data_IF_354485246541
#
_entry.id   IF_354485246541
#
_cell.length_a   1.000
_cell.length_b   1.000
_cell.length_c   1.000
_cell.angle_alpha   90.00
_cell.angle_beta   90.00
_cell.angle_gamma   90.00
#
_symmetry.space_group_name_H-M   'P 1'
#
loop_
_entity.id
_entity.type
_entity.pdbx_description
1 polymer ?
#
# COMPACT_ATOMS: atom_id res chain seq x y z
N UNK A 1 -47.76 -14.22 26.98
CA UNK A 1 -46.91 -13.63 26.50
C UNK A 1 -46.12 -14.03 24.83
N UNK A 2 -45.60 -13.07 24.06
CA UNK A 2 -45.07 -13.00 22.67
C UNK A 2 -44.34 -14.52 22.09
N UNK A 3 -44.94 -14.27 20.85
CA UNK A 3 -44.90 -15.00 19.43
C UNK A 3 -43.10 -15.05 19.15
N UNK A 4 -42.37 -15.04 17.82
CA UNK A 4 -42.91 -16.29 17.07
C UNK A 4 -41.85 -17.04 16.39
N UNK A 5 -41.96 -17.78 15.32
CA UNK A 5 -41.20 -18.20 14.40
C UNK A 5 -40.00 -18.73 13.85
N UNK A 6 -40.23 -19.76 13.18
CA UNK A 6 -39.25 -20.91 12.52
C UNK A 6 -38.69 -20.08 10.78
N UNK A 7 -37.26 -19.84 10.55
CA UNK A 7 -37.62 -20.96 9.61
C UNK A 7 -36.03 -21.87 9.90
N UNK A 8 -36.02 -23.44 9.00
CA UNK A 8 -35.04 -23.91 8.78
C UNK A 8 -33.69 -23.96 8.70
N UNK A 9 -32.39 -23.76 9.20
CA UNK A 9 -30.85 -23.85 8.30
C UNK A 9 -30.32 -25.28 7.90
N UNK A 10 -30.55 -25.72 6.09
CA UNK A 10 -29.96 -26.84 5.85
C UNK A 10 -28.79 -26.73 6.17
N UNK A 11 -27.56 -27.77 6.85
CA UNK A 11 -26.18 -27.83 6.97
C UNK A 11 -25.77 -28.76 6.24
N UNK A 12 -25.19 -29.12 5.10
CA UNK A 12 -24.60 -30.43 4.94
C UNK A 12 -22.64 -30.53 5.14
N UNK A 13 -22.92 -31.44 6.03
CA UNK A 13 -21.54 -31.59 6.71
C UNK A 13 -20.58 -32.24 5.75
N UNK A 14 -19.54 -31.45 6.23
CA UNK A 14 -18.40 -31.92 6.42
C UNK A 14 -17.15 -31.22 6.28
N UNK A 15 -16.46 -30.91 7.46
CA UNK A 15 -14.94 -31.00 7.64
C UNK A 15 -14.67 -30.80 9.01
N UNK A 16 -13.61 -31.95 9.61
CA UNK A 16 -13.06 -32.25 10.53
C UNK A 16 -12.87 -30.91 11.26
N UNK A 17 -13.04 -30.68 12.43
CA UNK A 17 -12.00 -29.82 13.14
C UNK A 17 -11.31 -30.45 14.12
N UNK A 18 -9.66 -30.73 13.69
CA UNK A 18 -8.56 -31.13 14.17
C UNK A 18 -8.28 -30.10 14.74
N UNK A 19 -8.95 -29.80 16.26
CA UNK A 19 -7.70 -29.80 17.61
C UNK A 19 -6.27 -28.71 17.25
N UNK A 20 -6.57 -28.23 18.42
CA UNK A 20 -5.08 -28.02 19.56
C UNK A 20 -3.86 -27.02 18.87
N UNK A 21 -4.22 -25.93 18.58
CA UNK A 21 -2.93 -25.07 19.34
C UNK A 21 -3.37 -24.05 19.89
N UNK A 22 -3.37 -23.98 21.22
CA UNK A 22 -3.45 -22.94 22.00
C UNK A 22 -2.38 -22.17 22.24
N UNK A 23 -2.23 -21.07 21.01
CA UNK A 23 -0.99 -19.85 21.00
C UNK A 23 -2.30 -18.51 21.20
N UNK A 24 -1.91 -17.79 22.08
CA UNK A 24 -2.89 -16.39 21.48
C UNK A 24 -1.51 -16.06 20.26
N UNK A 25 -2.32 -16.29 19.00
CA UNK A 25 -1.27 -15.43 17.97
C UNK A 25 -2.57 -14.12 18.08
N UNK A 26 -1.50 -13.31 18.29
CA UNK A 26 -2.23 -11.69 17.60
C UNK A 26 -2.20 -12.11 16.56
N UNK A 27 -3.45 -12.03 15.78
CA UNK A 27 -3.95 -12.16 14.44
C UNK A 27 -4.28 -10.72 14.28
N UNK A 28 -2.73 -10.08 13.80
CA UNK A 28 -2.52 -8.77 13.18
C UNK A 28 -3.26 -9.00 11.70
N UNK A 29 -4.74 -8.80 11.58
CA UNK A 29 -5.51 -8.46 9.87
C UNK A 29 -3.93 -7.49 9.30
N UNK A 30 -2.85 -8.74 8.63
CA UNK A 30 -2.42 -8.01 7.69
C UNK A 30 -3.50 -7.77 6.12
N UNK A 31 -3.71 -6.69 6.02
CA UNK A 31 -4.48 -6.77 4.68
C UNK A 31 -3.48 -5.80 3.59
N UNK A 32 -3.62 -6.33 2.34
CA UNK A 32 -3.05 -5.71 1.54
C UNK A 32 -3.70 -4.81 0.70
N UNK A 33 -3.28 -3.46 0.07
CA UNK A 33 -3.59 -2.71 -0.63
C UNK A 33 -3.15 -2.64 -1.79
N UNK A 34 -4.00 -1.92 -3.07
CA UNK A 34 -3.18 -1.09 -4.36
C UNK A 34 -2.77 -0.01 -4.18
N UNK A 35 -1.67 0.73 -4.57
CA UNK A 35 -1.47 2.11 -4.78
C UNK A 35 -0.61 2.64 -5.80
N UNK A 36 -0.77 3.56 -6.67
CA UNK A 36 0.28 4.09 -7.57
C UNK A 36 1.40 4.63 -6.81
N UNK A 37 2.38 4.01 -7.64
CA UNK A 37 3.98 4.40 -8.04
C UNK A 37 4.12 6.10 -8.50
N UNK A 38 4.28 7.13 -7.85
CA UNK A 38 4.33 8.18 -7.78
C UNK A 38 5.84 8.71 -8.12
N UNK A 39 6.85 7.90 -7.33
CA UNK A 39 8.11 8.00 -7.23
C UNK A 39 9.17 7.33 -6.26
N UNK A 40 10.15 7.24 -6.57
CA UNK A 40 11.31 6.61 -5.99
C UNK A 40 12.49 7.25 -5.19
N UNK A 41 13.01 6.30 -3.81
CA UNK A 41 14.15 6.96 -2.86
C UNK A 41 15.34 6.29 -3.36
N UNK A 42 16.24 6.60 -4.03
CA UNK A 42 17.29 5.53 -4.09
C UNK A 42 18.45 5.86 -5.73
N UNK A 43 18.57 5.02 -6.21
CA UNK A 43 19.55 4.78 -7.73
C UNK A 43 18.29 4.17 -8.61
N UNK A 44 18.23 4.63 -9.54
CA UNK A 44 17.44 3.94 -10.64
C UNK A 44 17.00 2.61 -10.84
N UNK A 45 18.81 2.01 -10.91
CA UNK A 45 18.46 0.68 -11.05
C UNK A 45 18.42 -0.41 -9.71
N UNK A 46 18.47 0.39 -8.55
CA UNK A 46 18.05 0.20 -7.26
C UNK A 46 17.61 0.63 -6.62
N UNK A 47 15.83 0.94 -6.63
CA UNK A 47 15.08 2.05 -5.75
C UNK A 47 15.45 1.06 -4.32
N UNK A 48 15.47 2.39 -3.08
CA UNK A 48 15.41 1.70 -1.94
C UNK A 48 14.30 1.70 -1.48
N UNK A 49 13.12 2.67 -1.85
CA UNK A 49 11.71 2.28 -1.91
C UNK A 49 10.94 3.82 -2.85
N UNK A 50 9.51 3.09 -2.54
CA UNK A 50 8.62 3.77 -3.59
C UNK A 50 8.06 4.77 -2.86
N UNK A 51 7.35 5.82 -3.46
CA UNK A 51 6.50 6.91 -2.97
C UNK A 51 5.06 5.97 -3.54
N UNK A 52 4.23 6.01 -2.83
CA UNK A 52 2.71 5.79 -3.44
C UNK A 52 2.29 6.57 -3.03
N UNK A 53 0.71 6.86 -3.71
CA UNK A 53 -0.19 7.21 -4.35
C UNK A 53 -1.38 7.00 -4.45
N UNK A 54 -2.71 7.41 -4.28
CA UNK A 54 -4.23 6.82 -4.61
C UNK A 54 -4.65 8.25 -5.23
N UNK A 55 -5.51 7.35 -6.53
CA UNK A 55 -6.42 8.65 -6.97
C UNK A 55 -7.73 9.17 -5.99
N UNK A 56 -8.39 10.40 -5.96
CA UNK A 56 -9.57 10.81 -5.16
C UNK A 56 -10.27 10.21 -6.34
N UNK A 57 -11.88 10.60 -5.87
CA UNK A 57 -13.10 10.51 -6.80
C UNK A 57 -12.87 11.77 -7.80
N UNK A 58 -12.00 12.80 -7.60
CA UNK A 58 -12.09 14.15 -8.25
C UNK A 58 -11.05 13.62 -9.66
N UNK A 59 -10.16 12.55 -9.81
CA UNK A 59 -9.35 11.94 -10.48
C UNK A 59 -7.93 12.42 -9.80
N UNK A 60 -7.46 13.49 -9.25
CA UNK A 60 -6.61 13.89 -8.08
C UNK A 60 -5.56 12.89 -7.65
N UNK A 61 -4.18 12.46 -8.15
CA UNK A 61 -3.06 11.49 -7.40
C UNK A 61 -2.71 12.10 -6.48
N UNK A 62 -2.81 11.29 -5.01
CA UNK A 62 -2.69 11.76 -3.62
C UNK A 62 -1.54 11.52 -2.88
N UNK A 63 -0.77 11.71 -2.83
CA UNK A 63 0.28 10.73 -1.88
C UNK A 63 -0.74 10.16 -0.68
N UNK A 64 -0.46 8.84 -0.61
CA UNK A 64 -0.48 8.22 0.86
C UNK A 64 0.20 7.30 1.75
N UNK A 65 1.51 7.36 1.40
CA UNK A 65 2.91 6.75 2.12
C UNK A 65 3.50 6.39 0.96
N UNK A 66 4.94 5.68 1.91
CA UNK A 66 6.45 5.07 0.96
C UNK A 66 6.17 3.58 1.79
N UNK A 67 6.87 3.14 0.95
CA UNK A 67 7.64 1.50 1.51
C UNK A 67 8.64 1.56 2.31
N UNK A 68 8.47 0.48 3.13
CA UNK A 68 9.92 0.19 3.69
C UNK A 68 10.77 0.15 2.70
N UNK A 69 12.47 0.03 3.23
CA UNK A 69 13.10 -0.59 2.22
C UNK A 69 12.98 -1.74 1.33
N UNK A 70 12.98 -1.76 0.06
CA UNK A 70 12.69 -2.78 -0.88
C UNK A 70 14.44 -3.91 -0.77
N UNK A 71 13.74 -5.28 -1.02
CA UNK A 71 14.35 -6.14 -0.76
C UNK A 71 15.59 -5.45 -2.26
N UNK A 72 16.84 -6.55 -2.77
CA UNK A 72 17.40 -6.42 -3.76
C UNK A 72 16.53 -7.14 -5.08
N UNK A 73 15.59 -8.22 -4.80
CA UNK A 73 14.93 -8.61 -5.56
C UNK A 73 13.64 -7.77 -6.08
N UNK A 74 13.17 -7.29 -4.96
CA UNK A 74 12.09 -6.22 -5.75
C UNK A 74 12.39 -5.14 -6.20
N UNK A 75 13.43 -4.27 -6.09
CA UNK A 75 14.11 -3.58 -6.44
C UNK A 75 14.46 -3.89 -7.88
N UNK A 76 15.00 -4.98 -8.30
CA UNK A 76 15.20 -4.84 -9.02
C UNK A 76 13.92 -5.82 -10.29
N UNK A 77 13.26 -5.94 -9.48
CA UNK A 77 11.42 -6.63 -10.10
C UNK A 77 10.78 -4.94 -10.55
N UNK A 78 11.22 -4.08 -9.56
CA UNK A 78 10.03 -2.64 -10.16
C UNK A 78 11.11 -2.23 -11.07
N UNK A 79 12.22 -1.79 -10.79
CA UNK A 79 13.19 -0.80 -11.48
C UNK A 79 12.98 -0.58 -13.13
N UNK A 80 12.64 -1.19 -13.64
CA UNK A 80 12.55 -1.67 -15.04
C UNK A 80 11.18 -1.09 -15.53
N UNK A 81 10.40 -0.98 -14.85
CA UNK A 81 8.52 -0.99 -14.50
C UNK A 81 8.88 0.96 -14.40
N UNK A 82 9.51 1.54 -13.93
CA UNK A 82 9.61 2.71 -13.47
C UNK A 82 9.80 3.59 -14.52
N UNK A 83 8.82 4.27 -14.94
CA UNK A 83 8.98 5.16 -16.72
C UNK A 83 9.58 6.81 -15.78
N UNK A 84 10.79 7.16 -15.81
CA UNK A 84 10.96 8.66 -15.57
C UNK A 84 9.77 9.42 -15.58
N UNK A 85 9.57 10.89 -15.05
CA UNK A 85 8.69 11.56 -15.39
C UNK A 85 9.11 12.45 -16.42
N UNK A 86 7.96 12.76 -16.93
CA UNK A 86 8.61 13.62 -18.26
C UNK A 86 7.17 14.93 -18.59
N UNK A 87 8.13 15.64 -18.02
CA UNK A 87 7.16 17.03 -17.71
C UNK A 87 6.58 17.43 -16.20
N UNK A 88 5.38 17.70 -16.16
CA UNK A 88 4.94 18.25 -15.32
C UNK A 88 4.48 16.99 -14.44
N UNK A 89 5.01 16.80 -13.50
CA UNK A 89 4.16 15.82 -12.20
C UNK A 89 3.26 16.35 -11.27
N UNK A 90 1.89 15.11 -11.20
CA UNK A 90 1.11 15.76 -10.06
C UNK A 90 1.62 16.33 -8.64
N UNK A 91 2.70 15.79 -7.97
CA UNK A 91 3.37 16.08 -6.78
C UNK A 91 4.61 17.03 -6.87
N UNK A 92 4.73 17.73 -6.10
CA UNK A 92 6.28 18.80 -5.75
C UNK A 92 7.52 17.64 -6.05
N UNK A 93 8.50 18.69 -6.65
CA UNK A 93 9.61 17.92 -6.64
C UNK A 93 10.36 17.11 -5.03
N UNK A 94 9.73 17.71 -4.13
CA UNK A 94 10.25 17.20 -2.79
C UNK A 94 8.82 16.97 -1.72
N UNK A 95 8.65 15.91 -1.30
CA UNK A 95 7.93 15.84 -0.32
C UNK A 95 8.02 16.85 0.99
N UNK A 96 6.89 17.91 1.48
CA UNK A 96 6.92 18.18 2.98
C UNK A 96 7.22 17.52 4.22
N UNK A 97 8.03 17.59 4.93
CA UNK A 97 8.79 17.24 6.26
C UNK A 97 7.24 15.73 6.91
N UNK A 98 6.61 16.54 6.91
CA UNK A 98 5.51 15.43 7.39
C UNK A 98 5.22 14.11 6.72
N UNK A 99 5.65 14.15 5.50
CA UNK A 99 5.97 12.68 5.07
C UNK A 99 7.03 11.70 5.44
N UNK A 100 8.31 12.27 6.22
CA UNK A 100 9.40 11.80 6.67
C UNK A 100 8.93 11.05 7.74
N UNK A 101 8.68 9.51 8.04
CA UNK A 101 8.29 8.57 9.11
C UNK A 101 9.81 8.78 9.52
N UNK A 102 10.28 9.91 10.55
CA UNK A 102 11.59 9.59 11.19
C UNK A 102 10.87 9.32 12.81
N UNK A 103 11.62 8.70 13.32
CA UNK A 103 11.07 8.53 15.00
C UNK A 103 12.05 9.13 15.42
N UNK A 104 12.78 10.31 15.29
CA UNK A 104 13.83 11.40 16.28
C UNK A 104 13.05 12.69 15.87
N UNK A 105 11.81 12.75 15.28
CA UNK A 105 11.18 14.55 14.99
C UNK A 105 11.96 15.00 13.50
N UNK A 106 13.09 14.37 13.45
CA UNK A 106 13.57 15.00 11.96
C UNK A 106 13.29 15.24 11.13
N UNK A 107 12.29 16.26 10.25
CA UNK A 107 11.68 16.55 9.75
C UNK A 107 12.10 17.41 8.24
N UNK A 108 13.03 16.28 7.37
CA UNK A 108 13.35 16.73 6.60
C UNK A 108 12.47 16.69 4.94
N UNK A 109 12.51 17.83 4.00
CA UNK A 109 11.81 17.24 3.21
C UNK A 109 12.57 15.93 2.13
N UNK A 110 11.59 14.72 2.01
CA UNK A 110 11.84 13.92 1.32
C UNK A 110 12.07 14.35 -0.06
N UNK A 111 13.78 14.23 -0.37
CA UNK A 111 14.21 13.86 -1.76
C UNK A 111 13.73 12.90 -2.50
N UNK A 112 13.03 12.60 -3.40
CA UNK A 112 12.50 11.33 -4.58
C UNK A 112 13.00 11.58 -6.22
N UNK A 113 12.84 11.06 -6.61
CA UNK A 113 12.71 11.11 -7.99
C UNK A 113 11.48 10.46 -8.50
N UNK A 114 10.73 11.93 -9.34
CA UNK A 114 9.19 11.72 -9.88
C UNK A 114 9.39 10.59 -11.27
N UNK A 115 8.31 9.43 -10.83
CA UNK A 115 7.64 8.91 -12.47
C UNK A 115 6.39 9.00 -12.69
N UNK A 116 6.03 8.88 -13.62
CA UNK A 116 5.36 8.94 -14.07
C UNK A 116 3.87 7.98 -13.48
N UNK A 117 2.88 8.42 -12.85
CA UNK A 117 1.81 7.39 -12.28
C UNK A 117 1.11 6.21 -12.83
N UNK A 118 2.24 5.64 -13.78
CA UNK A 118 1.56 4.61 -14.64
C UNK A 118 1.86 3.10 -14.00
N UNK A 119 2.33 3.24 -12.67
CA UNK A 119 2.18 1.52 -12.30
C UNK A 119 1.94 1.26 -10.72
N UNK A 120 1.21 0.41 -10.66
CA UNK A 120 0.56 0.04 -9.57
C UNK A 120 1.15 -1.23 -9.34
N UNK A 121 1.50 -0.81 -7.56
CA UNK A 121 1.92 -2.00 -6.63
C UNK A 121 0.68 -2.21 -5.57
N UNK A 122 1.11 -3.65 -5.30
CA UNK A 122 0.35 -4.53 -4.17
C UNK A 122 0.98 -4.12 -3.04
N UNK A 123 0.83 -3.41 -2.04
CA UNK A 123 1.27 -3.26 -0.64
C UNK A 123 0.51 -3.81 0.51
N UNK A 124 1.33 -4.56 1.47
CA UNK A 124 0.92 -4.96 2.83
C UNK A 124 1.16 -3.65 4.03
N UNK A 125 -0.56 -3.08 4.52
CA UNK A 125 -0.62 -2.34 5.29
C UNK A 125 -1.14 -2.97 6.61
N UNK A 126 -0.93 -2.22 7.94
CA UNK A 126 -1.18 -2.64 8.90
C UNK A 126 -2.31 -2.29 9.12
N UNK A 127 -3.21 -2.68 9.89
CA UNK A 127 -4.61 -1.98 10.09
C UNK A 127 -4.59 -1.23 11.15
N UNK A 128 -3.42 -0.71 12.00
CA UNK A 128 -3.46 0.87 12.23
C UNK A 128 -3.62 1.72 11.79
N UNK A 129 -4.84 2.16 10.84
CA UNK A 129 -5.49 3.24 9.92
C UNK A 129 -5.69 4.52 10.92
N UNK A 130 -5.22 5.59 10.38
CA UNK A 130 -5.67 6.67 11.19
C UNK A 130 -6.10 7.77 9.63
N UNK A 131 -7.18 7.57 9.22
CA UNK A 131 -7.54 8.16 7.81
C UNK A 131 -6.72 7.32 6.77
N UNK A 132 -6.63 8.04 5.48
CA UNK A 132 -6.25 8.01 4.33
C UNK A 132 -4.88 8.14 3.99
N UNK A 133 -4.07 8.19 5.32
CA UNK A 133 -2.72 8.19 5.24
C UNK A 133 -2.49 7.21 6.04
N UNK A 134 -1.19 6.11 5.55
CA UNK A 134 -0.05 5.45 5.90
C UNK A 134 1.02 6.25 6.77
N UNK A 135 0.62 6.28 8.16
CA UNK A 135 1.40 7.10 9.05
C UNK A 135 3.05 6.24 9.42
N UNK A 136 2.68 4.38 8.85
CA UNK A 136 3.39 3.87 9.09
C UNK A 136 3.98 3.61 7.42
N UNK A 137 5.21 3.22 7.11
CA UNK A 137 5.85 2.50 5.98
C UNK A 137 5.24 1.28 5.81
N UNK A 138 4.52 1.09 4.61
CA UNK A 138 3.91 -0.16 3.87
C UNK A 138 4.93 -1.03 3.38
N UNK A 139 4.51 -2.41 3.48
CA UNK A 139 5.50 -3.46 2.73
C UNK A 139 5.53 -3.67 1.02
N UNK A 140 6.31 -3.50 0.09
CA UNK A 140 6.06 -4.04 -0.90
C UNK A 140 6.12 -5.84 -1.16
N UNK A 141 4.91 -6.08 -1.67
CA UNK A 141 4.31 -7.33 -2.35
C UNK A 141 4.97 -7.92 -3.63
N UNK A 142 4.25 -6.97 -4.43
CA UNK A 142 4.99 -7.26 -6.34
C UNK A 142 3.91 -5.98 -6.82
N UNK A 143 4.54 -5.95 -7.89
CA UNK A 143 4.16 -5.41 -9.66
C UNK A 143 2.54 -5.44 -9.43
N UNK A 144 1.84 -4.64 -9.91
CA UNK A 144 0.37 -4.96 -10.43
C UNK A 144 0.24 -4.77 -11.95
N UNK A 145 1.37 -4.83 -12.90
CA UNK A 145 0.86 -4.24 -14.24
C UNK A 145 -0.09 -5.12 -15.08
N UNK A 146 -0.92 -5.55 -14.20
CA UNK A 146 -2.27 -5.88 -14.80
C UNK A 146 -3.53 -4.77 -14.39
N UNK A 147 -3.12 -4.10 -13.41
CA UNK A 147 -3.97 -3.25 -12.84
C UNK A 147 -3.72 -1.61 -13.54
N UNK A 148 -5.21 -1.08 -13.94
CA UNK A 148 -4.71 0.45 -14.41
C UNK A 148 -4.56 1.17 -13.27
N UNK A 149 -4.15 2.48 -13.01
CA UNK A 149 -3.80 3.24 -12.06
C UNK A 149 -4.95 3.82 -12.02
N UNK A 150 -5.86 4.44 -12.90
CA UNK A 150 -6.97 5.03 -12.76
C UNK A 150 -8.07 4.44 -12.31
N UNK A 151 -8.33 3.27 -12.02
CA UNK A 151 -9.11 2.31 -11.27
C UNK A 151 -8.64 2.21 -9.53
N UNK A 152 -7.28 3.00 -9.05
CA UNK A 152 -6.72 2.79 -7.98
C UNK A 152 -7.27 3.87 -7.05
N UNK A 153 -8.95 3.78 -6.54
CA UNK A 153 -9.61 4.58 -5.92
C UNK A 153 -9.82 4.67 -4.13
N UNK A 154 -9.73 5.40 -3.80
CA UNK A 154 -10.33 5.63 -2.33
C UNK A 154 -11.24 4.64 -2.16
N UNK A 155 -11.62 4.11 -1.54
CA UNK A 155 -12.59 3.86 -0.76
C UNK A 155 -13.07 4.95 0.34
#
# INVERSE_FOLDING_TARGET
MKSPSIPAQFKPTSSRYESAARGWLKLKHRASAEAVVGGYVGHPRRPRGLILGRYNRAGQLRVVGRTTHLSAQAAAEVAPLLTPAAGEHPWPAALPPGWAASPYGQRDPITYTQVQPDLVVEVLVDTAKDGDRHRHPVRYLRPRTDLDPVLVVGQ
#
